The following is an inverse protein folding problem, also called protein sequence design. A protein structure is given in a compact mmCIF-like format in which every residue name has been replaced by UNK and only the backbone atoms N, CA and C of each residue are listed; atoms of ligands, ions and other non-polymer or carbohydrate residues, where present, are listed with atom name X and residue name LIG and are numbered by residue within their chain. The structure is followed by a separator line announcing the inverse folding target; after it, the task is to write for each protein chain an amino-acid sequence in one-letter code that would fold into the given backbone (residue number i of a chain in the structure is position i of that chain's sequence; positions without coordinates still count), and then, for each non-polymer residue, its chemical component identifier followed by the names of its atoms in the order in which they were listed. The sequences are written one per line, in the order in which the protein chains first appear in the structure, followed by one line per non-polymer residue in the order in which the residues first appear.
data_IF_928785536705
#
_entry.id   IF_928785536705
#
_cell.length_a   1.000
_cell.length_b   1.000
_cell.length_c   1.000
_cell.angle_alpha   90.00
_cell.angle_beta   90.00
_cell.angle_gamma   90.00
#
_symmetry.space_group_name_H-M   'P 1'
#
loop_
_entity.id
_entity.type
_entity.pdbx_description
1 polymer ?
#
# COMPACT_ATOMS: atom_id res chain seq x y z
N UNK A 1 16.13 19.00 -12.81
CA UNK A 1 14.73 18.76 -12.12
C UNK A 1 15.48 18.56 -10.46
N UNK A 2 15.05 19.36 -9.57
CA UNK A 2 14.95 19.62 -8.19
C UNK A 2 14.15 18.00 -7.66
N UNK A 3 14.38 17.09 -7.74
CA UNK A 3 13.60 15.84 -7.17
C UNK A 3 13.31 15.88 -5.49
N UNK A 4 12.09 15.97 -5.10
CA UNK A 4 11.71 15.85 -3.46
C UNK A 4 12.60 14.77 -3.09
N UNK A 5 12.89 15.02 -1.62
CA UNK A 5 13.57 13.78 -0.95
C UNK A 5 12.57 12.89 -1.01
N UNK A 6 13.68 11.60 -1.39
CA UNK A 6 13.07 10.39 -2.34
C UNK A 6 12.33 9.88 -0.48
N UNK A 7 11.49 9.28 -0.71
CA UNK A 7 10.58 8.43 0.93
C UNK A 7 10.80 6.65 0.87
N UNK A 8 10.50 6.60 -0.55
CA UNK A 8 10.65 5.07 -0.88
C UNK A 8 12.23 5.01 -1.91
N UNK A 9 12.62 3.48 -2.03
CA UNK A 9 13.90 3.75 -2.89
C UNK A 9 13.64 2.06 -3.57
N UNK A 10 13.74 1.83 -4.50
CA UNK A 10 13.13 0.31 -5.33
C UNK A 10 14.59 0.37 -5.83
N UNK A 11 15.15 -1.04 -5.47
CA UNK A 11 16.50 -2.09 -5.55
C UNK A 11 15.95 -2.68 -6.38
N UNK A 12 16.58 -3.36 -7.82
CA UNK A 12 16.09 -4.42 -8.38
C UNK A 12 16.13 -4.56 -9.88
N UNK A 13 15.70 -5.46 -10.83
CA UNK A 13 15.41 -5.83 -12.37
C UNK A 13 14.18 -4.97 -12.17
N UNK A 14 14.79 -3.56 -13.86
CA UNK A 14 13.87 -3.25 -14.52
C UNK A 14 14.09 -4.21 -15.71
N UNK A 15 13.23 -4.95 -16.52
CA UNK A 15 13.44 -5.90 -17.37
C UNK A 15 12.35 -5.83 -18.66
N UNK A 16 12.81 -6.48 -20.08
CA UNK A 16 11.44 -6.76 -20.69
C UNK A 16 10.79 -7.71 -20.12
N UNK A 17 9.59 -7.82 -20.05
CA UNK A 17 8.63 -9.63 -19.81
C UNK A 17 8.03 -9.69 -21.47
N UNK A 18 8.43 -11.14 -21.75
CA UNK A 18 8.04 -11.13 -22.83
C UNK A 18 6.63 -12.38 -22.66
N UNK A 19 5.75 -12.35 -22.80
CA UNK A 19 4.71 -13.50 -22.41
C UNK A 19 4.52 -13.88 -23.65
N UNK A 20 4.64 -14.88 -23.55
CA UNK A 20 4.45 -16.32 -24.81
C UNK A 20 3.44 -16.94 -24.77
N UNK A 21 2.03 -16.98 -25.69
CA UNK A 21 0.87 -18.02 -25.08
C UNK A 21 0.82 -18.53 -26.69
N UNK A 22 -0.51 -19.62 -27.22
CA UNK A 22 -0.71 -20.26 -28.56
C UNK A 22 -1.62 -19.33 -28.75
N UNK A 23 -1.71 -18.39 -28.64
CA UNK A 23 -2.42 -16.87 -29.50
C UNK A 23 -1.24 -15.92 -29.74
N UNK A 24 -0.08 -15.97 -29.50
CA UNK A 24 0.99 -15.29 -29.88
C UNK A 24 2.02 -14.73 -28.28
N UNK A 25 3.33 -14.01 -28.86
CA UNK A 25 3.83 -12.89 -28.01
C UNK A 25 3.74 -11.62 -27.66
N UNK A 26 3.50 -11.23 -26.71
CA UNK A 26 4.18 -9.77 -26.20
C UNK A 26 5.11 -9.49 -25.60
N UNK A 27 6.00 -8.62 -25.72
CA UNK A 27 7.01 -7.80 -25.06
C UNK A 27 6.35 -6.54 -24.25
N UNK A 28 6.52 -6.65 -23.07
CA UNK A 28 6.42 -4.84 -22.18
C UNK A 28 7.26 -5.27 -21.44
N UNK A 29 7.31 -3.88 -20.79
CA UNK A 29 8.71 -3.25 -19.65
C UNK A 29 7.58 -4.39 -18.36
N UNK A 30 8.52 -4.86 -17.50
CA UNK A 30 8.50 -5.23 -16.36
C UNK A 30 9.83 -5.44 -15.35
N UNK A 31 9.34 -6.44 -14.55
CA UNK A 31 10.70 -6.92 -13.33
C UNK A 31 10.22 -5.54 -11.89
N UNK A 32 10.67 -6.37 -11.06
CA UNK A 32 10.13 -5.95 -9.78
C UNK A 32 10.15 -4.63 -9.43
N UNK A 33 11.33 -4.32 -9.82
CA UNK A 33 11.90 -2.73 -9.68
C UNK A 33 10.66 -1.40 -10.24
N UNK A 34 10.39 -1.83 -11.68
CA UNK A 34 9.62 -1.60 -12.74
C UNK A 34 7.97 -1.91 -11.93
N UNK A 35 7.82 -3.50 -11.46
CA UNK A 35 6.02 -2.78 -10.89
C UNK A 35 5.96 -2.40 -9.48
N UNK A 36 6.90 -2.40 -8.42
CA UNK A 36 6.91 -1.54 -7.45
C UNK A 36 7.07 0.27 -7.65
N UNK A 37 7.90 -0.06 -9.09
CA UNK A 37 7.61 1.90 -8.97
C UNK A 37 6.24 2.29 -9.73
N UNK A 38 5.81 1.52 -10.53
CA UNK A 38 4.37 2.01 -11.11
C UNK A 38 3.83 2.16 -9.65
N UNK A 39 3.52 1.05 -8.81
CA UNK A 39 2.47 0.80 -7.68
C UNK A 39 3.23 2.16 -6.51
N UNK A 40 4.34 2.38 -6.68
CA UNK A 40 4.84 3.69 -5.50
C UNK A 40 4.56 5.25 -5.46
N UNK A 41 4.66 5.21 -7.14
CA UNK A 41 4.51 6.52 -7.89
C UNK A 41 3.10 6.97 -8.53
N UNK A 42 2.17 5.80 -7.94
CA UNK A 42 0.51 6.18 -7.93
C UNK A 42 0.62 6.91 -6.82
N UNK A 43 1.10 6.79 -5.63
CA UNK A 43 0.94 7.75 -4.37
C UNK A 43 2.11 8.38 -3.77
N UNK A 44 3.28 8.53 -4.17
CA UNK A 44 4.43 9.67 -3.67
C UNK A 44 4.95 10.00 -5.39
N UNK A 45 5.45 11.30 -5.51
CA UNK A 45 6.63 10.91 -5.91
C UNK A 45 8.18 11.13 -5.24
N UNK A 46 8.21 10.83 -4.22
CA UNK A 46 9.04 11.08 -3.56
C UNK A 46 9.82 9.69 -3.63
N UNK A 47 10.04 8.90 -5.09
CA UNK A 47 9.97 7.89 -5.32
C UNK A 47 11.59 7.31 -5.89
N UNK A 48 12.94 6.82 -5.26
CA UNK A 48 13.29 6.68 -6.06
C UNK A 48 14.34 5.15 -7.03
N UNK A 49 14.74 4.80 -7.73
CA UNK A 49 15.07 3.90 -8.22
C UNK A 49 16.42 3.31 -8.66
N UNK A 50 16.91 2.41 -8.09
CA UNK A 50 18.06 1.34 -8.76
C UNK A 50 18.08 0.38 -9.66
N UNK A 51 18.66 0.71 -10.36
CA UNK A 51 18.48 -0.74 -11.25
C UNK A 51 19.28 -0.46 -12.36
N UNK A 52 20.16 -0.93 -13.25
CA UNK A 52 20.80 -1.27 -14.37
C UNK A 52 19.99 -2.04 -15.56
N UNK A 53 20.21 -1.01 -16.65
CA UNK A 53 19.34 -1.41 -17.88
C UNK A 53 20.21 -1.18 -19.08
N UNK A 54 20.35 -2.09 -19.60
CA UNK A 54 20.93 -1.97 -21.44
C UNK A 54 20.54 -0.60 -22.03
N UNK A 55 21.45 -0.58 -22.98
CA UNK A 55 20.87 0.42 -24.05
C UNK A 55 19.74 0.20 -25.52
N UNK A 56 19.49 -0.93 -24.76
CA UNK A 56 17.94 -1.73 -25.22
C UNK A 56 16.64 -1.25 -25.08
N UNK A 57 16.66 -0.77 -23.75
CA UNK A 57 15.37 -0.27 -23.20
C UNK A 57 15.42 1.08 -23.39
N UNK A 58 13.62 1.38 -23.39
CA UNK A 58 13.38 2.73 -23.70
C UNK A 58 13.65 3.63 -22.28
N UNK A 59 14.31 4.20 -22.07
CA UNK A 59 14.33 5.36 -21.15
C UNK A 59 13.10 5.95 -20.74
N UNK A 60 12.78 6.47 -21.94
CA UNK A 60 11.24 7.81 -21.78
C UNK A 60 10.41 6.96 -20.81
N UNK A 61 9.89 4.99 -21.06
CA UNK A 61 9.64 4.50 -20.03
C UNK A 61 9.29 4.16 -18.83
N UNK A 62 10.55 4.75 -17.91
CA UNK A 62 10.76 5.16 -16.53
C UNK A 62 10.83 6.27 -16.64
N UNK A 63 10.89 7.20 -17.34
CA UNK A 63 10.81 9.11 -17.18
C UNK A 63 9.40 9.67 -16.97
N UNK A 64 8.43 8.99 -17.77
CA UNK A 64 7.04 9.08 -17.86
C UNK A 64 6.59 8.66 -16.38
N UNK A 65 7.06 7.69 -15.56
CA UNK A 65 6.76 7.52 -13.91
C UNK A 65 6.80 8.53 -13.27
N UNK A 66 8.01 9.57 -13.31
CA UNK A 66 7.90 10.72 -12.60
C UNK A 66 9.28 10.03 -11.32
N UNK A 67 9.65 8.54 -11.02
CA UNK A 67 10.64 8.54 -10.44
C UNK A 67 11.55 9.62 -10.12
N UNK A 68 12.60 9.54 -9.32
CA UNK A 68 13.81 9.62 -9.16
C UNK A 68 14.88 8.63 -9.61
N UNK A 69 15.38 8.45 -11.03
CA UNK A 69 15.87 7.63 -11.97
C UNK A 69 17.84 7.62 -11.76
N UNK A 70 18.25 8.91 -10.99
CA UNK A 70 19.28 8.52 -10.78
C UNK A 70 20.03 7.83 -10.31
N UNK A 71 19.87 6.36 -9.39
CA UNK A 71 20.13 5.16 -9.18
C UNK A 71 20.44 4.01 -10.37
N UNK A 72 19.17 4.66 -11.94
CA UNK A 72 19.23 4.04 -13.04
C UNK A 72 20.34 4.27 -13.85
N UNK A 73 21.63 3.17 -13.91
CA UNK A 73 22.26 3.04 -14.69
C UNK A 73 22.33 2.47 -16.44
N UNK A 74 22.30 3.16 -17.37
CA UNK A 74 22.88 2.53 -18.15
C UNK A 74 23.82 1.88 -18.81
N UNK A 75 24.29 0.07 -19.06
CA UNK A 75 25.18 -0.03 -19.57
C UNK A 75 25.20 -0.42 -21.23
N UNK A 76 26.53 -0.62 -22.15
CA UNK A 76 26.53 -1.93 -22.94
C UNK A 76 25.98 -2.98 -22.84
N UNK A 77 25.54 -3.28 -23.95
CA UNK A 77 24.45 -5.01 -23.59
C UNK A 77 23.15 -5.09 -23.41
N UNK A 78 22.45 -6.08 -23.51
CA UNK A 78 20.92 -6.21 -23.44
C UNK A 78 20.68 -6.21 -21.92
N UNK A 79 19.14 -5.41 -21.86
CA UNK A 79 18.40 -5.42 -20.60
C UNK A 79 17.88 -7.03 -20.20
N UNK A 80 17.67 -7.00 -18.95
CA UNK A 80 17.05 -8.33 -18.06
C UNK A 80 15.98 -8.60 -18.70
N UNK A 81 15.86 -9.88 -19.70
CA UNK A 81 14.89 -10.41 -20.04
C UNK A 81 13.79 -11.40 -19.27
N UNK A 82 12.60 -11.29 -18.96
CA UNK A 82 11.84 -12.56 -17.61
C UNK A 82 10.64 -13.23 -19.30
N UNK A 83 10.55 -14.25 -19.55
CA UNK A 83 10.17 -15.05 -20.50
C UNK A 83 9.29 -16.08 -19.30
N UNK A 84 7.75 -15.97 -19.55
CA UNK A 84 6.62 -16.88 -19.47
C UNK A 84 6.47 -17.49 -20.81
N UNK A 85 6.32 -18.56 -20.53
CA UNK A 85 5.67 -19.81 -21.50
C UNK A 85 4.30 -20.26 -21.17
N UNK A 86 3.52 -20.15 -21.87
CA UNK A 86 2.18 -20.86 -21.22
C UNK A 86 1.80 -22.06 -22.61
N UNK A 87 1.66 -22.93 -22.02
CA UNK A 87 1.30 -24.04 -23.78
C UNK A 87 0.06 -24.30 -23.55
N UNK A 88 -0.89 -24.88 -24.63
CA UNK A 88 -1.89 -25.23 -24.87
C UNK A 88 -2.69 -25.83 -23.08
N UNK A 89 -2.04 -26.53 -22.58
CA UNK A 89 -2.64 -27.08 -21.85
C UNK A 89 -2.50 -26.34 -20.30
N UNK A 90 -2.15 -25.36 -20.42
CA UNK A 90 -2.28 -24.37 -19.28
C UNK A 90 -0.83 -24.41 -17.97
N UNK A 91 0.00 -25.27 -18.74
CA UNK A 91 1.16 -25.36 -18.08
C UNK A 91 1.83 -24.42 -18.51
N UNK A 92 3.04 -23.41 -17.56
CA UNK A 92 3.66 -21.92 -17.31
C UNK A 92 5.07 -22.60 -17.46
N UNK A 93 5.68 -22.47 -18.24
CA UNK A 93 7.67 -22.30 -17.82
C UNK A 93 8.24 -20.57 -17.26
N UNK A 94 9.16 -20.15 -17.12
CA UNK A 94 9.77 -19.17 -16.38
C UNK A 94 10.97 -19.48 -16.55
N UNK A 95 11.42 -18.86 -17.50
CA UNK A 95 13.14 -18.49 -17.90
C UNK A 95 13.47 -16.85 -17.23
N UNK A 96 14.26 -16.49 -17.25
CA UNK A 96 15.43 -15.34 -16.86
C UNK A 96 16.94 -14.95 -17.61
N UNK A 97 16.78 -14.57 -18.53
CA UNK A 97 18.02 -13.79 -19.44
C UNK A 97 18.40 -12.39 -18.48
N UNK A 98 19.50 -12.56 -17.67
CA UNK A 98 19.67 -11.40 -16.89
C UNK A 98 20.42 -10.14 -17.40
N UNK A 99 21.40 -10.35 -18.54
CA UNK A 99 21.88 -9.27 -19.31
C UNK A 99 22.94 -8.73 -18.31
N UNK A 100 22.74 -7.15 -18.55
CA UNK A 100 23.61 -6.29 -17.85
C UNK A 100 23.34 -6.35 -16.25
N UNK A 101 22.28 -7.34 -15.86
CA UNK A 101 21.81 -7.00 -14.79
C UNK A 101 22.01 -8.23 -13.77
N UNK A 102 22.81 -9.31 -14.35
CA UNK A 102 23.44 -10.55 -13.99
C UNK A 102 24.76 -10.43 -12.72
N UNK A 103 25.25 -8.79 -12.38
CA UNK A 103 26.23 -8.21 -11.87
C UNK A 103 25.73 -7.16 -10.85
N UNK A 104 25.85 -7.43 -9.83
CA UNK A 104 25.22 -6.19 -8.46
C UNK A 104 26.31 -5.48 -8.78
N UNK A 105 25.81 -4.03 -8.45
CA UNK A 105 26.53 -3.58 -8.33
C UNK A 105 26.44 -2.22 -7.34
N UNK A 106 27.02 -2.40 -6.37
CA UNK A 106 26.37 -1.10 -5.45
C UNK A 106 26.81 0.34 -5.78
N UNK A 107 27.96 0.63 -6.20
CA UNK A 107 28.32 1.55 -6.22
C UNK A 107 27.61 2.85 -6.86
N UNK A 108 26.73 2.16 -7.94
CA UNK A 108 25.53 2.69 -8.43
C UNK A 108 24.63 3.85 -7.88
N UNK A 109 24.29 3.20 -5.85
CA UNK A 109 23.55 3.70 -5.49
C UNK A 109 23.98 5.22 -4.95
N UNK A 110 22.54 6.30 -5.29
CA UNK A 110 23.20 7.16 -4.73
C UNK A 110 23.25 7.99 -3.43
N UNK A 111 23.95 8.37 -2.98
CA UNK A 111 24.17 8.70 -1.12
C UNK A 111 22.81 9.25 -0.44
N UNK A 112 22.40 9.95 -1.25
CA UNK A 112 21.03 10.48 -0.81
C UNK A 112 19.86 10.08 -0.70
N UNK A 113 19.74 8.81 -1.20
CA UNK A 113 18.86 7.66 -0.78
C UNK A 113 18.86 7.00 0.06
N UNK A 114 20.08 7.09 1.03
CA UNK A 114 19.68 6.15 2.16
C UNK A 114 19.09 7.06 3.06
N UNK A 115 18.36 8.19 3.10
CA UNK A 115 17.76 8.53 4.14
C UNK A 115 16.12 8.00 3.82
N UNK A 116 15.61 7.83 2.86
CA UNK A 116 14.49 7.18 2.22
C UNK A 116 14.16 6.58 3.73
N UNK A 117 12.51 6.85 3.87
CA UNK A 117 11.62 5.85 5.19
C UNK A 117 11.97 4.31 4.51
N UNK A 118 11.98 3.97 3.26
CA UNK A 118 12.04 2.49 3.06
C UNK A 118 12.81 2.01 1.93
N UNK A 119 13.97 0.93 1.99
CA UNK A 119 14.42 0.61 0.60
C UNK A 119 13.86 -0.62 0.34
N UNK A 120 13.09 -0.99 -0.61
CA UNK A 120 12.32 -2.10 -0.99
C UNK A 120 13.48 -3.18 -1.91
N UNK A 121 13.46 -3.83 -1.89
CA UNK A 121 14.30 -5.10 -2.94
C UNK A 121 12.89 -6.36 -3.30
N UNK A 122 12.19 -5.80 -4.60
CA UNK A 122 11.20 -6.81 -4.77
C UNK A 122 11.47 -7.92 -5.09
N UNK A 123 11.32 -8.63 -5.86
CA UNK A 123 11.20 -10.41 -6.22
C UNK A 123 12.12 -10.08 -7.26
N UNK A 124 13.40 -10.83 -6.58
CA UNK A 124 14.84 -10.63 -7.03
C UNK A 124 15.73 -12.44 -6.44
N UNK A 125 16.82 -12.55 -7.21
CA UNK A 125 17.34 -13.29 -6.78
C UNK A 125 17.86 -13.30 -4.87
N UNK A 126 17.11 -14.46 -4.15
CA UNK A 126 18.05 -13.89 -2.50
C UNK A 126 19.50 -13.66 -2.81
N UNK A 127 20.41 -14.12 -3.60
CA UNK A 127 21.85 -13.65 -3.80
C UNK A 127 22.35 -12.06 -3.72
N UNK A 128 21.27 -11.56 -5.03
CA UNK A 128 21.33 -10.38 -5.05
C UNK A 128 20.75 -9.39 -4.10
N UNK A 129 19.73 -9.86 -3.28
CA UNK A 129 19.22 -9.14 -2.44
C UNK A 129 20.20 -9.22 -1.10
N UNK A 130 21.10 -10.02 -0.74
CA UNK A 130 21.74 -10.08 0.44
C UNK A 130 22.86 -9.55 0.10
N UNK A 131 23.15 -9.22 -1.16
CA UNK A 131 24.10 -8.27 -1.33
C UNK A 131 23.79 -6.82 -1.23
N UNK A 132 22.94 -6.33 -1.62
CA UNK A 132 22.12 -5.13 -0.96
C UNK A 132 22.09 -5.10 -0.01
N UNK A 133 21.51 -5.74 1.01
CA UNK A 133 20.98 -5.50 2.10
C UNK A 133 22.65 -5.63 3.14
N UNK A 134 23.53 -6.51 2.57
CA UNK A 134 24.58 -6.22 3.25
C UNK A 134 25.27 -4.64 3.28
N UNK A 135 25.06 -4.19 1.94
CA UNK A 135 25.39 -2.69 1.73
C UNK A 135 24.85 -1.62 2.84
N UNK A 136 23.29 -2.27 2.77
CA UNK A 136 22.70 -0.95 3.66
C UNK A 136 22.55 -1.29 5.06
N UNK A 137 23.45 -1.93 5.50
CA UNK A 137 23.22 -2.45 6.80
C UNK A 137 23.01 -1.56 7.39
N UNK A 138 22.58 -1.44 8.61
CA UNK A 138 21.63 -0.52 10.08
C UNK A 138 20.73 0.55 9.33
N UNK A 139 20.52 0.20 8.11
CA UNK A 139 19.13 0.88 7.58
C UNK A 139 17.85 0.45 8.49
N UNK A 140 17.03 1.02 9.07
CA UNK A 140 15.81 0.97 9.60
C UNK A 140 14.52 -0.01 8.70
N UNK A 141 14.45 0.60 7.63
CA UNK A 141 13.21 0.26 6.61
C UNK A 141 13.19 -0.35 5.51
N UNK A 142 14.26 -1.27 5.58
CA UNK A 142 14.13 -3.00 4.42
C UNK A 142 13.27 -3.20 4.52
N UNK A 143 12.85 -3.62 3.51
CA UNK A 143 11.82 -4.91 3.16
C UNK A 143 12.03 -5.05 1.80
N UNK A 144 11.18 -6.56 1.92
CA UNK A 144 11.85 -7.67 0.84
C UNK A 144 10.76 -8.15 0.41
N UNK A 145 10.69 -8.49 -1.02
CA UNK A 145 9.34 -9.24 -1.36
C UNK A 145 10.03 -10.79 -1.81
N UNK A 146 9.24 -11.65 -1.91
CA UNK A 146 9.30 -13.24 -2.08
C UNK A 146 9.33 -13.37 -3.58
N UNK A 147 10.03 -15.10 -3.91
CA UNK A 147 9.28 -14.94 -5.96
C UNK A 147 9.26 -16.55 -5.13
N UNK A 148 8.43 -17.39 -5.47
CA UNK A 148 8.12 -18.81 -5.19
C UNK A 148 9.74 -19.69 -5.93
N UNK A 149 9.77 -19.68 -6.86
CA UNK A 149 10.61 -20.47 -7.45
C UNK A 149 12.25 -20.22 -7.16
N UNK A 150 12.19 -19.62 -6.87
CA UNK A 150 13.66 -18.93 -5.61
C UNK A 150 13.25 -19.15 -4.19
N UNK A 151 12.33 -19.07 -3.75
CA UNK A 151 12.06 -20.01 -2.31
C UNK A 151 12.16 -21.40 -2.35
N UNK A 152 11.43 -22.45 -3.72
CA UNK A 152 11.39 -23.19 -3.86
C UNK A 152 13.18 -23.73 -3.78
N UNK A 153 14.08 -22.72 -4.91
CA UNK A 153 15.19 -23.22 -5.14
C UNK A 153 16.39 -22.91 -3.90
N UNK A 154 15.99 -22.08 -3.14
CA UNK A 154 17.21 -21.22 -2.43
C UNK A 154 16.52 -21.25 -0.72
N UNK A 155 15.90 -22.39 -0.19
CA UNK A 155 15.12 -21.92 0.56
C UNK A 155 16.08 -21.00 1.81
N UNK A 156 17.39 -21.37 2.11
CA UNK A 156 18.28 -21.10 3.26
C UNK A 156 18.97 -19.53 2.46
N UNK A 157 18.85 -19.36 1.82
CA UNK A 157 18.93 -18.16 1.11
C UNK A 157 17.76 -17.08 1.32
N UNK A 158 16.67 -17.48 0.92
CA UNK A 158 15.09 -16.56 1.15
C UNK A 158 15.31 -16.44 3.02
N UNK A 159 15.53 -17.27 3.93
CA UNK A 159 15.02 -17.12 5.28
C UNK A 159 16.92 -15.89 5.36
N UNK A 160 17.71 -16.47 5.27
CA UNK A 160 19.09 -15.36 5.61
C UNK A 160 18.04 -13.76 5.26
N UNK A 161 17.96 -13.59 3.60
CA UNK A 161 16.92 -12.17 3.24
C UNK A 161 16.09 -11.95 4.28
N UNK A 162 15.16 -12.45 4.69
CA UNK A 162 14.11 -12.11 5.71
C UNK A 162 14.81 -12.08 6.84
N UNK A 163 15.80 -12.79 7.85
CA UNK A 163 16.30 -11.86 8.37
C UNK A 163 17.15 -10.82 8.90
N UNK A 164 17.34 -10.09 7.58
CA UNK A 164 17.67 -8.95 7.39
C UNK A 164 16.59 -7.30 7.24
N UNK A 165 15.50 -8.53 6.85
CA UNK A 165 14.10 -7.29 6.49
C UNK A 165 13.88 -6.49 8.03
N UNK A 166 12.82 -5.87 7.61
CA UNK A 166 12.41 -5.24 8.37
C UNK A 166 10.91 -5.21 8.21
N UNK A 167 10.34 -5.47 7.01
CA UNK A 167 8.96 -5.89 6.32
C UNK A 167 9.58 -7.13 5.60
N UNK A 168 8.61 -8.01 5.44
CA UNK A 168 8.34 -8.52 4.55
C UNK A 168 7.18 -9.13 3.58
N UNK A 169 6.99 -9.46 2.10
CA UNK A 169 6.08 -9.22 1.27
C UNK A 169 6.37 -10.95 0.93
N UNK A 170 5.26 -11.98 0.95
CA UNK A 170 4.62 -13.11 0.30
C UNK A 170 3.88 -13.38 0.58
N UNK A 171 3.67 -14.47 -0.79
CA UNK A 171 2.35 -14.99 -0.72
C UNK A 171 2.08 -16.54 -0.27
N UNK A 172 0.73 -16.82 -0.23
CA UNK A 172 0.65 -18.53 0.40
C UNK A 172 1.09 -19.16 -0.34
N UNK A 173 1.59 -19.48 -1.40
CA UNK A 173 2.62 -20.61 -1.59
C UNK A 173 3.78 -20.26 -1.39
N UNK A 174 4.36 -19.27 -1.38
CA UNK A 174 5.58 -19.27 -0.64
C UNK A 174 5.89 -18.98 0.89
N UNK A 175 4.93 -18.61 1.72
CA UNK A 175 4.74 -19.26 3.04
C UNK A 175 4.72 -20.50 3.36
N UNK A 176 3.64 -21.45 2.77
CA UNK A 176 4.07 -23.37 2.50
C UNK A 176 5.13 -23.69 1.90
N UNK A 177 5.84 -23.44 1.08
CA UNK A 177 7.43 -23.89 0.31
C UNK A 177 8.37 -23.34 1.83
N UNK A 178 8.23 -22.75 2.26
CA UNK A 178 9.02 -22.16 3.34
C UNK A 178 8.38 -22.99 4.87
N UNK A 179 7.94 -24.40 4.36
CA UNK A 179 7.35 -25.54 5.39
C UNK A 179 6.01 -24.76 6.69
N UNK A 180 5.63 -23.60 5.95
CA UNK A 180 5.16 -23.25 7.65
C UNK A 180 5.81 -22.76 8.78
N UNK A 181 6.82 -22.68 8.86
CA UNK A 181 7.89 -22.98 9.83
C UNK A 181 9.08 -21.63 9.96
N UNK A 182 8.77 -20.79 9.76
CA UNK A 182 9.46 -19.98 10.06
C UNK A 182 9.58 -18.72 10.95
N UNK A 183 10.00 -18.87 12.15
CA UNK A 183 10.13 -18.40 13.34
C UNK A 183 9.95 -16.93 13.41
N UNK A 184 11.07 -16.51 12.14
CA UNK A 184 10.78 -14.84 11.61
C UNK A 184 9.34 -14.17 11.16
N UNK A 185 8.82 -14.85 10.41
CA UNK A 185 7.05 -14.84 10.17
C UNK A 185 6.23 -14.25 11.63
N UNK A 186 6.51 -15.00 12.75
CA UNK A 186 6.24 -14.65 14.06
C UNK A 186 6.97 -13.53 14.75
N UNK A 187 7.56 -13.03 14.23
CA UNK A 187 8.69 -11.97 15.04
C UNK A 187 8.91 -10.82 14.38
N UNK A 188 8.95 -10.56 12.52
CA UNK A 188 8.50 -9.66 12.39
C UNK A 188 6.96 -9.11 11.68
N UNK A 189 6.85 -8.46 10.89
CA UNK A 189 5.68 -7.50 10.20
C UNK A 189 5.95 -8.35 8.74
N UNK A 190 4.90 -8.93 8.35
CA UNK A 190 4.75 -9.42 7.19
C UNK A 190 3.62 -8.99 6.83
N UNK A 191 3.18 -9.23 4.93
CA UNK A 191 2.29 -8.71 4.08
C UNK A 191 2.03 -9.74 3.74
N UNK A 192 0.82 -10.84 3.96
CA UNK A 192 0.46 -12.24 3.27
C UNK A 192 -0.54 -11.99 2.42
N UNK A 193 -0.08 -11.77 1.06
CA UNK A 193 -0.68 -11.99 -0.71
C UNK A 193 -1.64 -13.01 -0.53
N UNK A 194 -2.68 -12.91 -0.67
CA UNK A 194 -3.85 -14.13 -0.91
C UNK A 194 -4.10 -14.35 -2.11
N UNK A 195 -3.54 -13.35 -3.33
CA UNK A 195 -4.87 -13.27 -4.47
C UNK A 195 -6.25 -12.83 -4.76
N UNK A 196 -7.18 -13.45 -5.06
CA UNK A 196 -8.37 -13.06 -5.10
C UNK A 196 -8.97 -12.46 -3.77
N UNK A 197 -8.36 -13.46 -2.75
CA UNK A 197 -8.78 -12.82 -1.05
C UNK A 197 -8.32 -11.67 -0.49
N UNK A 198 -7.39 -10.90 -1.60
CA UNK A 198 -6.64 -9.89 -0.26
C UNK A 198 -5.46 -9.99 0.07
N UNK A 199 -5.30 -9.35 0.94
CA UNK A 199 -4.08 -9.30 1.88
C UNK A 199 -4.13 -9.33 3.57
N UNK A 200 -3.16 -9.92 3.90
CA UNK A 200 -3.11 -9.65 5.69
C UNK A 200 -1.75 -9.57 5.60
N UNK A 201 -2.28 -7.71 6.53
CA UNK A 201 -0.53 -7.63 7.37
C UNK A 201 -0.93 -7.92 8.76
N UNK A 202 0.11 -8.97 9.30
CA UNK A 202 0.20 -9.28 10.62
C UNK A 202 1.56 -8.70 11.32
N UNK A 203 1.44 -8.71 12.12
CA UNK A 203 3.00 -7.84 13.08
C UNK A 203 2.75 -9.10 14.66
N UNK A 204 3.87 -8.82 15.42
CA UNK A 204 3.26 -9.30 17.11
C UNK A 204 2.24 -8.33 17.69
N UNK A 205 1.61 -7.49 17.48
CA UNK A 205 0.71 -6.49 17.80
C UNK A 205 -0.77 -6.85 17.37
N UNK A 206 -0.37 -6.85 15.93
CA UNK A 206 -1.93 -6.25 15.11
C UNK A 206 -1.76 -7.27 13.81
N UNK A 207 -2.87 -7.04 13.75
CA UNK A 207 -3.26 -8.05 12.15
C UNK A 207 -3.99 -7.37 11.55
N UNK A 208 -4.44 -6.86 9.98
CA UNK A 208 -5.12 -6.04 9.38
C UNK A 208 -5.31 -7.15 8.01
N UNK A 209 -6.60 -7.64 8.10
CA UNK A 209 -7.26 -8.22 7.02
C UNK A 209 -7.71 -7.35 6.09
N UNK A 210 -7.37 -7.43 4.49
CA UNK A 210 -8.02 -6.39 3.62
C UNK A 210 -8.16 -7.33 2.44
N UNK A 211 -10.31 -7.58 2.30
CA UNK A 211 -10.44 -8.29 1.00
C UNK A 211 -10.32 -7.73 -0.37
N UNK A 212 -9.87 -8.48 -1.14
CA UNK A 212 -9.68 -7.71 -2.90
C UNK A 212 -11.17 -7.50 -3.40
N UNK A 213 -11.32 -6.35 -3.71
CA UNK A 213 -12.63 -6.02 -4.68
C UNK A 213 -12.96 -7.37 -5.95
N UNK A 214 -13.84 -7.56 -6.58
CA UNK A 214 -14.37 -8.16 -7.23
C UNK A 214 -14.22 -7.73 -8.89
N UNK A 215 -12.94 -8.35 -9.47
CA UNK A 215 -12.43 -7.46 -10.61
C UNK A 215 -12.56 -8.83 -11.91
N UNK A 216 -12.49 -8.42 -13.40
CA UNK A 216 -12.46 -9.23 -14.24
C UNK A 216 -10.72 -8.95 -14.56
N UNK A 217 -10.68 -10.51 -14.12
CA UNK A 217 -9.02 -11.15 -14.14
C UNK A 217 -8.85 -10.58 -15.63
N UNK A 218 -7.35 -10.19 -16.15
CA UNK A 218 -7.14 -10.60 -17.73
C UNK A 218 -5.50 -11.01 -17.67
N UNK A 219 -4.36 -10.57 -16.26
CA UNK A 219 -3.00 -10.31 -16.27
C UNK A 219 -2.98 -10.54 -15.12
N UNK A 220 -1.85 -11.13 -14.22
CA UNK A 220 -1.59 -10.93 -13.14
C UNK A 220 -0.36 -11.15 -12.51
N UNK A 221 0.66 -10.67 -13.59
CA UNK A 221 1.99 -10.51 -13.29
C UNK A 221 2.29 -8.81 -12.91
N UNK A 222 3.20 -8.72 -12.05
CA UNK A 222 3.54 -7.87 -11.37
C UNK A 222 2.19 -7.01 -10.08
N UNK A 223 1.61 -7.92 -10.01
CA UNK A 223 0.54 -7.50 -9.22
C UNK A 223 0.88 -7.41 -7.45
N UNK A 224 1.59 -8.00 -7.04
CA UNK A 224 2.17 -8.28 -6.12
C UNK A 224 3.38 -7.16 -5.72
N UNK A 225 4.01 -6.84 -6.72
CA UNK A 225 4.99 -5.97 -6.26
C UNK A 225 4.18 -4.66 -6.90
N UNK A 226 3.19 -4.55 -7.50
CA UNK A 226 2.13 -2.96 -7.12
C UNK A 226 1.90 -2.92 -5.97
N UNK A 227 1.04 -4.05 -5.34
CA UNK A 227 0.67 -3.63 -3.84
C UNK A 227 2.16 -3.53 -2.94
N UNK A 228 3.30 -4.23 -3.14
CA UNK A 228 4.46 -3.51 -2.48
C UNK A 228 4.95 -2.23 -2.44
N UNK A 229 4.53 -2.07 -3.57
CA UNK A 229 5.55 0.00 -4.25
C UNK A 229 4.32 0.62 -3.29
N UNK A 230 2.93 0.56 -3.89
CA UNK A 230 1.99 1.22 -3.03
C UNK A 230 1.49 1.21 -1.81
N UNK A 231 1.94 0.03 -0.48
CA UNK A 231 1.60 -0.26 0.54
C UNK A 231 3.12 1.03 1.23
N UNK A 232 3.99 0.60 0.71
CA UNK A 232 5.37 1.19 0.87
C UNK A 232 5.32 2.91 0.59
N UNK A 233 5.07 3.14 -0.66
CA UNK A 233 4.75 5.11 -0.57
C UNK A 233 3.78 5.60 0.37
N UNK A 234 2.66 4.93 0.52
CA UNK A 234 1.48 5.27 1.67
C UNK A 234 1.78 5.53 3.03
N UNK A 235 2.79 4.16 3.38
CA UNK A 235 3.40 4.16 4.72
C UNK A 235 4.04 5.34 4.77
N UNK A 236 5.28 5.45 4.19
CA UNK A 236 6.23 6.75 3.94
C UNK A 236 5.28 8.21 4.29
N UNK A 237 4.64 8.10 3.65
CA UNK A 237 3.56 9.36 3.50
C UNK A 237 2.46 9.47 5.14
N UNK A 238 2.89 8.60 5.94
CA UNK A 238 2.30 8.39 7.30
C UNK A 238 0.99 8.03 7.33
N UNK A 239 0.40 7.59 6.28
CA UNK A 239 -0.83 6.96 5.89
C UNK A 239 -1.05 5.36 6.85
N UNK A 240 -2.00 5.18 7.59
CA UNK A 240 -2.18 4.61 8.70
C UNK A 240 -2.00 2.61 7.79
N UNK A 241 -1.68 2.11 8.65
CA UNK A 241 -1.00 0.13 8.27
C UNK A 241 -2.71 0.40 6.82
N UNK A 242 -3.92 -0.08 8.03
CA UNK A 242 -4.95 -0.44 7.33
C UNK A 242 -5.62 0.08 5.92
N UNK A 243 -5.62 1.42 5.94
CA UNK A 243 -5.56 1.88 5.00
C UNK A 243 -4.73 2.04 3.83
N UNK A 244 -3.26 1.94 4.48
CA UNK A 244 -2.52 2.03 3.17
C UNK A 244 -2.41 0.59 2.70
N UNK A 245 -2.72 -0.59 3.01
CA UNK A 245 -3.28 -1.83 2.48
C UNK A 245 -4.67 -1.84 1.67
N UNK A 246 -5.60 -1.60 2.75
CA UNK A 246 -6.31 -1.35 1.38
C UNK A 246 -6.57 -0.13 0.45
N UNK A 247 -6.16 0.58 0.03
CA UNK A 247 -5.51 0.87 -1.03
C UNK A 247 -4.56 0.17 -2.31
N UNK A 248 -3.80 -0.12 -1.38
CA UNK A 248 -2.62 -1.18 -2.28
C UNK A 248 -3.16 -2.10 -2.49
N UNK A 249 -4.34 -2.86 -2.11
CA UNK A 249 -5.10 -3.70 -2.43
C UNK A 249 -5.89 -3.50 -3.84
N UNK A 250 -6.44 -2.25 -3.50
CA UNK A 250 -7.08 -2.29 -4.45
C UNK A 250 -6.27 -1.82 -6.17
N UNK A 251 -5.58 -1.08 -5.59
CA UNK A 251 -4.54 -0.95 -6.98
C UNK A 251 -3.80 -1.80 -7.61
N UNK A 252 -3.45 -2.90 -6.93
CA UNK A 252 -3.15 -4.37 -7.09
C UNK A 252 -4.25 -5.08 -8.21
N UNK A 253 -5.08 -5.30 -7.39
CA UNK A 253 -6.74 -5.51 -8.09
C UNK A 253 -7.19 -4.35 -9.49
N UNK A 254 -6.61 -3.33 -9.73
CA UNK A 254 -6.69 -2.87 -10.73
C UNK A 254 -5.81 -3.18 -11.82
N UNK A 255 -4.60 -3.25 -11.41
CA UNK A 255 -3.37 -4.06 -12.12
C UNK A 255 -3.69 -5.04 -12.70
N UNK A 256 -4.43 -5.78 -12.51
CA UNK A 256 -4.84 -7.12 -13.08
C UNK A 256 -5.85 -7.02 -13.95
N UNK A 257 -6.25 -5.76 -14.41
CA UNK A 257 -7.62 -5.67 -15.33
C UNK A 257 -7.20 -5.72 -16.65
N UNK A 258 -6.26 -5.04 -16.99
CA UNK A 258 -5.79 -4.81 -18.13
C UNK A 258 -4.12 -5.58 -18.54
N UNK A 259 -4.08 -5.51 -20.06
CA UNK A 259 -2.48 -6.30 -20.02
C UNK A 259 -1.14 -5.06 -19.59
N UNK A 260 -0.13 -5.44 -18.33
CA UNK A 260 0.61 -4.37 -18.10
C UNK A 260 0.09 -4.23 -16.96
N UNK A 261 0.97 -3.06 -16.77
CA UNK A 261 0.36 -1.97 -15.65
C UNK A 261 0.44 -0.15 -15.93
N UNK A 262 0.88 -0.31 -17.44
CA UNK A 262 0.85 1.60 -17.52
C UNK A 262 -0.77 2.19 -17.76
N UNK A 263 -1.39 1.42 -17.56
CA UNK A 263 -2.73 2.04 -17.57
C UNK A 263 -3.08 2.76 -16.11
N UNK A 264 -2.17 2.24 -14.81
CA UNK A 264 -2.01 2.35 -13.95
C UNK A 264 -1.76 3.86 -13.51
N UNK A 265 -2.23 5.07 -13.43
CA UNK A 265 -2.08 6.60 -13.57
C UNK A 265 -0.82 6.88 -12.47
N UNK A 266 0.20 8.00 -12.38
CA UNK A 266 1.27 8.33 -11.62
C UNK A 266 -0.03 9.42 -10.59
N UNK A 267 0.88 9.66 -9.27
CA UNK A 267 0.05 10.68 -8.40
C UNK A 267 -0.25 12.35 -9.23
N UNK A 268 0.75 12.57 -9.81
CA UNK A 268 1.32 14.28 -10.59
C UNK A 268 0.10 13.86 -11.47
N UNK A 269 0.04 12.23 -12.24
CA UNK A 269 -1.15 12.49 -13.33
C UNK A 269 -2.54 12.70 -12.91
N UNK A 270 -3.25 12.45 -11.50
CA UNK A 270 -4.14 12.23 -10.49
C UNK A 270 -4.34 13.06 -9.80
N UNK A 271 -3.74 14.34 -9.94
CA UNK A 271 -3.88 15.60 -9.29
C UNK A 271 -5.13 15.75 -9.44
N UNK A 272 -6.59 16.14 -8.78
CA UNK A 272 -7.48 16.41 -9.12
C UNK A 272 -7.62 17.22 -7.66
N UNK A 273 -8.54 18.32 -7.71
CA UNK A 273 -8.66 19.22 -6.23
C UNK A 273 -9.07 17.84 -4.94
N UNK A 274 -8.73 18.06 -3.78
CA UNK A 274 -8.82 17.14 -2.73
C UNK A 274 -10.44 16.80 -2.40
N UNK A 275 -11.29 15.97 -2.23
CA UNK A 275 -12.26 16.46 -1.39
C UNK A 275 -12.25 16.14 0.02
N UNK A 276 -12.39 17.67 0.69
CA UNK A 276 -11.97 17.74 1.75
C UNK A 276 -13.04 17.35 2.37
N UNK A 277 -13.05 16.72 4.07
CA UNK A 277 -14.35 16.15 4.54
C UNK A 277 -13.80 16.15 6.27
N UNK A 278 -14.82 15.67 7.10
CA UNK A 278 -14.46 16.27 8.07
C UNK A 278 -15.17 14.52 9.43
N UNK A 279 -14.29 14.26 10.26
CA UNK A 279 -14.87 13.33 10.87
C UNK A 279 -14.70 13.51 12.57
N UNK A 280 -15.55 12.75 13.47
CA UNK A 280 -15.50 13.02 15.24
C UNK A 280 -15.46 11.81 15.79
N UNK A 281 -14.56 11.92 16.80
CA UNK A 281 -14.87 11.05 17.86
C UNK A 281 -15.78 11.50 18.68
N UNK A 282 -16.83 10.93 18.73
CA UNK A 282 -18.44 11.70 19.56
C UNK A 282 -17.93 11.22 20.80
N UNK A 283 -17.87 11.88 22.10
CA UNK A 283 -17.91 11.08 23.12
C UNK A 283 -19.16 11.25 24.03
N UNK A 284 -19.82 10.70 24.83
CA UNK A 284 -20.82 10.63 25.60
C UNK A 284 -20.59 11.18 26.78
N UNK A 285 -21.56 11.16 28.27
CA UNK A 285 -20.86 11.62 29.20
C UNK A 285 -20.41 10.53 30.05
N UNK A 286 -20.69 9.53 29.54
CA UNK A 286 -19.71 8.51 30.39
C UNK A 286 -18.42 8.30 29.76
N UNK A 287 -17.92 8.74 28.84
CA UNK A 287 -16.24 8.65 28.13
C UNK A 287 -16.59 7.43 27.21
N UNK A 288 -17.63 7.27 26.44
CA UNK A 288 -17.76 6.12 25.39
C UNK A 288 -17.66 7.11 24.28
N UNK A 289 -17.51 6.10 22.75
CA UNK A 289 -17.67 7.05 22.23
C UNK A 289 -19.02 6.43 20.97
N UNK A 290 -19.21 7.07 20.60
CA UNK A 290 -20.35 7.09 19.40
C UNK A 290 -19.46 5.60 17.90
N UNK A 291 -20.16 4.96 17.64
CA UNK A 291 -20.17 4.10 16.35
C UNK A 291 -21.38 3.96 15.75
N UNK A 292 -21.18 4.13 14.45
CA UNK A 292 -22.40 3.84 13.40
C UNK A 292 -22.74 2.59 12.75
N UNK A 293 -23.58 1.74 12.56
CA UNK A 293 -23.29 0.57 11.32
C UNK A 293 -23.71 1.23 10.05
N UNK A 294 -22.18 1.49 8.80
CA UNK A 294 -23.26 2.20 7.83
C UNK A 294 -23.56 1.07 6.65
N UNK A 295 -24.54 1.00 6.14
CA UNK A 295 -24.81 0.01 4.65
C UNK A 295 -24.05 0.05 3.85
N UNK A 296 -23.65 1.84 3.55
CA UNK A 296 -22.55 1.93 2.64
C UNK A 296 -21.26 1.33 2.48
N UNK A 297 -20.38 1.07 3.67
CA UNK A 297 -19.21 0.43 3.84
C UNK A 297 -19.50 -0.77 4.36
N UNK A 298 -20.66 -1.84 3.61
CA UNK A 298 -20.52 -2.80 3.97
C UNK A 298 -20.56 -3.32 5.05
N UNK A 299 -21.45 -2.54 6.43
CA UNK A 299 -22.29 -2.91 6.97
C UNK A 299 -21.01 -2.69 8.47
N UNK A 300 -19.63 -1.91 7.93
CA UNK A 300 -18.81 -1.29 8.89
C UNK A 300 -19.20 -0.62 10.05
N UNK A 301 -18.69 -0.49 10.99
CA UNK A 301 -18.44 0.40 12.04
C UNK A 301 -17.80 1.23 11.66
N UNK A 302 -18.52 2.31 11.53
CA UNK A 302 -17.47 4.17 11.29
C UNK A 302 -18.10 5.09 12.20
N UNK A 303 -17.03 6.16 12.31
CA UNK A 303 -17.50 7.46 12.53
C UNK A 303 -18.29 8.41 11.69
N UNK A 304 -18.45 9.34 12.64
CA UNK A 304 -19.44 10.38 12.24
C UNK A 304 -18.57 11.76 11.45
N UNK A 305 -19.42 11.92 10.15
CA UNK A 305 -18.67 12.65 9.25
C UNK A 305 -18.83 12.94 7.96
N UNK A 306 -18.87 13.91 7.27
CA UNK A 306 -18.98 14.26 5.90
C UNK A 306 -18.25 15.18 5.33
N UNK A 307 -18.61 15.96 3.83
CA UNK A 307 -18.00 16.69 3.35
C UNK A 307 -18.17 18.12 3.45
N UNK A 308 -17.42 18.52 3.21
CA UNK A 308 -17.36 20.07 3.72
C UNK A 308 -17.76 21.21 2.80
N UNK A 309 -19.20 21.66 3.14
CA UNK A 309 -20.10 22.50 2.20
C UNK A 309 -18.89 23.73 1.45
N UNK A 310 -19.63 24.44 0.71
CA UNK A 310 -18.89 26.07 0.18
C UNK A 310 -19.79 26.65 1.41
N UNK A 311 -18.52 27.64 1.63
CA UNK A 311 -18.61 28.61 2.56
C UNK A 311 -18.68 28.25 4.49
N UNK A 312 -18.46 26.83 4.69
CA UNK A 312 -18.57 26.67 6.15
C UNK A 312 -17.31 26.31 6.27
N UNK A 313 -16.38 26.38 7.85
CA UNK A 313 -15.50 26.40 8.44
C UNK A 313 -15.54 24.79 8.61
N UNK A 314 -14.20 24.19 8.98
CA UNK A 314 -14.27 22.39 9.31
C UNK A 314 -14.86 22.46 10.91
N UNK A 315 -15.04 23.44 11.66
CA UNK A 315 -15.72 23.14 12.48
C UNK A 315 -17.65 23.10 12.56
N UNK A 316 -17.87 23.64 11.85
CA UNK A 316 -18.98 24.29 11.74
C UNK A 316 -19.42 22.79 10.58
N UNK A 317 -18.93 22.51 9.74
CA UNK A 317 -19.46 21.31 9.00
C UNK A 317 -19.28 19.79 9.64
N UNK A 318 -18.12 19.76 11.09
CA UNK A 318 -17.79 18.44 11.47
C UNK A 318 -19.91 18.88 12.72
N UNK A 319 -20.03 19.91 13.18
CA UNK A 319 -21.12 20.24 13.98
C UNK A 319 -22.51 19.94 13.09
N UNK A 320 -22.33 20.54 12.16
CA UNK A 320 -23.83 19.63 11.04
C UNK A 320 -24.16 18.46 10.68
N UNK A 321 -22.83 17.77 10.33
CA UNK A 321 -22.68 16.52 10.13
C UNK A 321 -23.31 15.93 11.53
N UNK A 322 -22.46 15.88 12.77
CA UNK A 322 -22.99 15.46 13.51
C UNK A 322 -24.81 15.69 14.53
N UNK A 323 -25.16 16.77 14.02
CA UNK A 323 -26.42 17.26 14.08
C UNK A 323 -27.43 16.63 13.39
N UNK A 324 -27.32 15.93 11.99
CA UNK A 324 -27.95 15.75 10.82
C UNK A 324 -27.75 14.37 11.33
N UNK A 325 -26.47 13.51 11.46
CA UNK A 325 -26.19 12.17 11.63
C UNK A 325 -27.05 11.77 12.75
N UNK A 326 -26.44 12.25 13.80
CA UNK A 326 -27.12 11.83 15.22
C UNK A 326 -28.17 12.95 16.28
N UNK A 327 -28.51 13.78 15.90
CA UNK A 327 -29.77 14.40 16.42
C UNK A 327 -29.19 14.98 17.47
N UNK A 328 -28.35 15.56 17.92
CA UNK A 328 -27.73 15.59 19.14
C UNK A 328 -27.05 17.31 19.27
N UNK A 329 -27.24 17.98 20.58
CA UNK A 329 -25.83 18.70 21.02
C UNK A 329 -24.57 18.96 21.74
N UNK A 330 -23.67 19.62 21.37
CA UNK A 330 -22.60 19.20 21.31
C UNK A 330 -21.66 20.27 22.20
N UNK A 331 -20.70 19.98 22.80
CA UNK A 331 -19.64 21.30 23.02
C UNK A 331 -18.96 21.31 21.50
N UNK A 332 -17.94 22.27 21.97
CA UNK A 332 -16.99 23.26 21.02
C UNK A 332 -16.30 21.61 20.06
N UNK A 333 -15.81 21.35 19.48
CA UNK A 333 -15.14 20.65 18.67
C UNK A 333 -13.23 20.39 18.96
N UNK A 334 -13.10 19.70 19.40
CA UNK A 334 -11.65 19.97 19.72
C UNK A 334 -10.59 19.13 18.53
N UNK A 335 -9.90 20.01 17.85
CA UNK A 335 -8.98 19.60 16.90
C UNK A 335 -7.98 18.19 17.11
N UNK A 336 -8.36 17.16 16.16
CA UNK A 336 -7.52 16.02 16.60
C UNK A 336 -6.13 15.86 15.33
N UNK A 337 -6.42 15.20 14.20
CA UNK A 337 -5.21 15.18 13.88
C UNK A 337 -5.88 15.48 11.85
N UNK A 338 -4.99 15.92 11.28
CA UNK A 338 -5.16 15.82 9.42
C UNK A 338 -4.40 14.90 8.62
N UNK A 339 -5.18 14.48 8.02
CA UNK A 339 -4.56 13.29 7.05
C UNK A 339 -5.42 13.00 5.70
N UNK A 340 -4.35 12.27 5.12
CA UNK A 340 -4.82 12.55 3.01
C UNK A 340 -4.75 10.64 2.77
N UNK A 341 -5.95 10.36 2.07
CA UNK A 341 -5.79 9.39 1.87
C UNK A 341 -6.55 9.30 0.07
N UNK A 342 -6.14 8.44 -0.41
CA UNK A 342 -6.64 7.92 -1.66
C UNK A 342 -7.59 6.90 -1.38
N UNK A 343 -8.75 7.11 -2.20
CA UNK A 343 -10.30 6.07 -2.43
C UNK A 343 -9.97 4.39 -2.83
N UNK A 344 -9.82 3.59 -1.67
CA UNK A 344 -10.09 2.68 -2.20
C UNK A 344 -10.64 1.22 -3.48
N UNK A 345 -11.88 2.44 -3.98
CA UNK A 345 -12.64 1.77 -5.09
C UNK A 345 -11.36 2.16 -5.91
N UNK A 346 -11.40 0.92 -6.52
CA UNK A 346 -10.52 0.40 -7.43
C UNK A 346 -11.29 1.42 -9.36
N UNK A 347 -12.91 1.73 -9.02
CA UNK A 347 -13.35 2.69 -9.84
C UNK A 347 -12.89 3.51 -10.11
N UNK A 348 -12.66 4.20 -8.31
CA UNK A 348 -12.18 5.98 -8.83
C UNK A 348 -11.25 6.29 -8.86
N UNK A 349 -10.82 7.07 -10.36
CA UNK A 349 -9.31 7.48 -10.61
C UNK A 349 -9.10 8.08 -9.26
N UNK A 350 -8.40 8.27 -8.70
CA UNK A 350 -7.43 8.74 -7.58
C UNK A 350 -7.96 9.97 -6.62
N UNK A 351 -9.23 9.84 -6.48
CA UNK A 351 -9.73 10.46 -5.70
C UNK A 351 -8.99 10.74 -4.15
N UNK A 352 -7.79 12.02 -4.07
CA UNK A 352 -7.51 12.32 -2.82
C UNK A 352 -8.95 12.81 -2.11
N UNK A 353 -8.27 12.25 -0.52
CA UNK A 353 -9.49 12.75 0.62
C UNK A 353 -8.47 13.32 1.01
N UNK A 354 -8.85 14.52 1.91
CA UNK A 354 -8.12 15.14 2.72
C UNK A 354 -9.18 15.42 3.99
N UNK A 355 -8.67 14.76 5.01
CA UNK A 355 -9.70 14.76 6.66
C UNK A 355 -9.14 15.96 7.54
N UNK A 356 -10.02 16.87 8.18
CA UNK A 356 -10.12 17.34 9.43
C UNK A 356 -10.68 16.04 10.58
N UNK A 357 -9.85 15.79 11.25
CA UNK A 357 -10.59 15.07 12.40
C UNK A 357 -10.92 15.58 13.93
N UNK A 358 -11.89 15.25 14.69
CA UNK A 358 -12.28 16.15 15.69
C UNK A 358 -12.69 15.52 16.67
N UNK A 359 -12.19 15.48 17.99
CA UNK A 359 -13.05 15.13 19.51
C UNK A 359 -14.35 16.40 19.47
N UNK A 360 -15.38 15.82 19.64
CA UNK A 360 -16.82 16.33 19.90
C UNK A 360 -17.30 15.86 21.21
N UNK A 361 -17.32 16.48 22.26
CA UNK A 361 -18.41 15.87 23.39
C UNK A 361 -19.83 16.34 23.18
N UNK A 362 -20.99 15.26 23.79
CA UNK A 362 -22.09 15.46 23.57
C UNK A 362 -22.11 16.04 24.79
N UNK A 363 -23.27 16.95 24.82
CA UNK A 363 -23.97 17.53 26.26
C UNK A 363 -24.95 16.47 26.85
N UNK A 364 -25.00 16.20 28.02
CA UNK A 364 -25.66 15.31 29.33
C UNK A 364 -27.29 15.13 28.72
N UNK A 365 -27.77 14.14 28.63
CA UNK A 365 -28.82 13.23 29.27
C UNK A 365 -30.04 13.80 27.77
N UNK A 366 -29.23 13.39 26.37
CA UNK A 366 -30.09 13.60 24.92
C UNK A 366 -29.70 11.98 24.52
N UNK A 367 -30.62 11.44 23.91
CA UNK A 367 -30.75 10.08 22.95
C UNK A 367 -30.31 10.62 21.56
N UNK A 368 -29.56 9.89 21.16
CA UNK A 368 -29.39 10.18 19.20
C UNK A 368 -30.68 9.31 19.01
N UNK A 369 -30.73 10.16 17.99
CA UNK A 369 -31.58 9.81 16.78
C UNK A 369 -30.53 9.21 15.59
N UNK A 370 -30.12 8.45 15.26
CA UNK A 370 -29.45 7.74 14.15
C UNK A 370 -30.49 8.28 12.33
N UNK A 371 -30.12 8.48 11.84
CA UNK A 371 -30.31 8.74 10.51
C UNK A 371 -30.48 7.60 9.51
N UNK A 372 -30.78 7.79 7.99
CA UNK A 372 -30.51 6.71 7.24
C UNK A 372 -29.08 6.51 6.67
N UNK A 373 -27.82 7.29 7.19
CA UNK A 373 -26.54 6.81 6.93
C UNK A 373 -26.65 5.57 7.83
N UNK A 374 -27.31 5.12 8.73
CA UNK A 374 -26.85 4.35 9.83
C UNK A 374 -27.84 2.95 9.56
N UNK A 375 -26.96 1.92 10.15
CA UNK A 375 -28.90 0.48 10.05
C UNK A 375 -28.66 0.43 11.97
N UNK A 376 -27.68 0.85 12.47
CA UNK A 376 -27.28 0.42 14.14
C UNK A 376 -26.64 1.53 14.75
N UNK A 377 -26.22 1.55 15.58
CA UNK A 377 -25.50 2.59 16.46
C UNK A 377 -24.81 2.06 17.85
N UNK A 378 -23.65 1.94 18.57
CA UNK A 378 -22.89 1.63 19.75
C UNK A 378 -22.49 2.84 20.21
N UNK A 379 -22.56 2.90 21.51
CA UNK A 379 -21.28 3.54 22.29
C UNK A 379 -20.75 2.67 23.24
N UNK A 380 -19.44 2.57 23.08
CA UNK A 380 -18.15 1.29 23.75
C UNK A 380 -17.55 2.16 24.28
N UNK A 381 -16.63 1.91 25.53
CA UNK A 381 -15.69 2.92 25.83
C UNK A 381 -14.64 2.82 24.91
N UNK A 382 -13.20 3.34 24.70
CA UNK A 382 -12.32 3.24 23.57
C UNK A 382 -11.92 2.59 23.46
N UNK A 383 -11.49 1.69 24.21
CA UNK A 383 -10.46 -0.15 23.94
C UNK A 383 -11.51 -0.81 23.42
N UNK A 384 -13.03 -0.65 24.02
CA UNK A 384 -13.66 -1.77 23.35
C UNK A 384 -13.72 -1.80 22.16
N UNK A 385 -14.19 -0.59 21.53
CA UNK A 385 -14.58 0.33 20.21
C UNK A 385 -13.64 -0.08 19.34
N UNK A 386 -12.32 -0.60 19.98
CA UNK A 386 -10.85 -0.78 19.03
C UNK A 386 -11.64 -2.18 18.63
N UNK A 387 -11.88 -3.01 18.87
CA UNK A 387 -11.68 -4.51 19.29
C UNK A 387 -13.28 -4.76 18.53
N UNK A 388 -14.11 -3.87 18.02
CA UNK A 388 -15.14 -4.56 17.27
C UNK A 388 -15.06 -4.77 15.94
N UNK A 389 -15.47 -6.36 15.39
CA UNK A 389 -15.74 -6.56 14.46
C UNK A 389 -16.31 -5.94 13.22
N UNK A 390 -15.33 -5.88 12.04
CA UNK A 390 -15.80 -5.04 10.93
C UNK A 390 -15.94 -3.68 10.96
N UNK A 391 -14.83 -2.84 12.29
CA UNK A 391 -14.92 -1.78 12.34
C UNK A 391 -14.08 -1.18 11.29
N UNK A 392 -14.01 -0.38 10.53
CA UNK A 392 -13.93 0.47 9.17
C UNK A 392 -12.36 1.42 9.70
N UNK A 393 -11.43 1.11 8.94
CA UNK A 393 -9.91 1.50 9.14
C UNK A 393 -9.73 3.03 9.50
N UNK A 394 -10.76 3.65 8.61
CA UNK A 394 -10.47 5.02 9.27
C UNK A 394 -11.05 5.69 10.84
N UNK A 395 -12.69 4.52 11.17
CA UNK A 395 -12.85 4.70 11.91
C UNK A 395 -12.09 4.29 13.41
N UNK A 396 -11.41 3.13 13.28
CA UNK A 396 -10.01 2.37 14.06
C UNK A 396 -9.00 3.62 14.11
N UNK A 397 -8.11 4.50 13.30
CA UNK A 397 -7.47 5.51 12.90
C UNK A 397 -7.60 6.35 14.28
N UNK A 398 -9.07 7.09 13.96
CA UNK A 398 -9.60 8.41 14.40
C UNK A 398 -9.90 7.60 15.84
N UNK A 399 -10.21 6.77 16.30
CA UNK A 399 -10.05 6.40 18.14
C UNK A 399 -8.84 6.02 18.67
N UNK A 400 -7.99 6.02 17.74
CA UNK A 400 -6.23 5.65 18.47
C UNK A 400 -5.84 6.99 18.40
N UNK A 401 -5.93 7.87 17.60
CA UNK A 401 -5.47 9.42 17.48
C UNK A 401 -6.31 9.57 18.81
N UNK A 402 -7.38 9.53 19.01
CA UNK A 402 -7.99 10.08 20.67
C UNK A 402 -7.21 9.56 21.45
N UNK A 403 -7.03 8.11 21.70
CA UNK A 403 -6.56 7.45 22.42
C UNK A 403 -5.03 7.71 23.16
N UNK A 404 -4.39 8.34 22.14
CA UNK A 404 -3.09 8.75 22.36
C UNK A 404 -3.02 10.61 22.42
N UNK A 405 -4.56 11.25 22.64
CA UNK A 405 -4.15 12.40 23.03
C UNK A 405 -4.22 12.49 24.64
N UNK A 406 -2.95 13.28 24.86
CA UNK A 406 -2.23 13.47 26.16
C UNK A 406 -3.08 14.67 26.51
N UNK A 407 -4.04 14.16 27.13
CA UNK A 407 -5.08 15.45 28.29
C UNK A 407 -4.70 15.60 29.36
#
# INVERSE_FOLDING_TARGET
MTYTENKVILIGDIAFNEDITPAGSKVSPGGGAYYSMVGATHFSEAVGVVATIGADFDYQTLSRRKANLQGVKIKSGNTCRFVVTQYPDNSRDFSAKRGVAEQIDTTIFPSNYRDAKFIHLPSQLPEHALIWLSYLKGHSGLTVDAFKTFVIAFPELTRKMFDEASLIFLNEEEYRALNGSTPVLNEKPVILKLGERGAIYQSRTETYVVPAPRVNVLETTGAGDVLAGAFLAQLAEGVPIPLALETAVSLASRSVTEFGVEHLPTKESMEKEPQLVVAAVVVNEHGEIFLGRSPKFNNAWIAPGGHIEAGETNEEAILREIKEELGVRTKSPIPLKYHEWFAADYKRDGTLFACHNYVVQMLPGQQVKINNEYSDYVFLPPDKALKVENLHPTARMIIEYYMNLTI
#
